data_IF_319769958492
#
_entry.id   IF_319769958492
#
_cell.length_a   1.000
_cell.length_b   1.000
_cell.length_c   1.000
_cell.angle_alpha   90.00
_cell.angle_beta   90.00
_cell.angle_gamma   90.00
#
_symmetry.space_group_name_H-M   'P 1'
#
loop_
_entity.id
_entity.type
_entity.pdbx_description
1 polymer ?
#
# COMPACT_ATOMS: atom_id res chain seq x y z
N UNK A 1 4.13 -8.80 22.67
CA UNK A 1 5.79 -9.32 22.40
C UNK A 1 6.43 -8.02 22.77
N UNK A 2 6.98 -7.76 23.17
CA UNK A 2 7.98 -6.46 23.75
C UNK A 2 9.13 -6.33 22.50
N UNK A 3 9.57 -7.00 21.61
CA UNK A 3 10.08 -6.95 20.39
C UNK A 3 9.24 -6.69 19.33
N UNK A 4 7.96 -7.67 19.22
CA UNK A 4 7.28 -7.62 17.66
C UNK A 4 6.34 -7.73 17.87
N UNK A 5 5.67 -5.95 18.85
CA UNK A 5 4.26 -5.75 19.23
C UNK A 5 3.37 -7.03 19.51
N UNK A 6 1.81 -6.86 18.62
CA UNK A 6 0.93 -8.07 18.26
C UNK A 6 1.58 -9.33 17.31
N UNK A 7 1.23 -10.51 18.18
CA UNK A 7 1.40 -11.25 17.46
C UNK A 7 0.69 -12.14 16.49
N UNK A 8 1.15 -12.30 15.36
CA UNK A 8 -0.10 -12.63 13.95
C UNK A 8 0.73 -14.39 13.52
N UNK A 9 -0.19 -14.90 12.56
CA UNK A 9 0.26 -15.94 12.28
C UNK A 9 1.43 -15.76 11.19
N UNK A 10 1.38 -14.76 10.05
CA UNK A 10 2.18 -14.57 9.49
C UNK A 10 3.18 -12.92 9.84
N UNK A 11 4.44 -13.57 9.55
CA UNK A 11 5.78 -12.40 9.88
C UNK A 11 5.67 -10.95 9.74
N UNK A 12 5.08 -10.83 8.58
CA UNK A 12 4.04 -9.39 7.50
C UNK A 12 3.06 -8.88 8.70
N UNK A 13 2.89 -9.52 9.38
CA UNK A 13 1.34 -9.09 10.13
C UNK A 13 1.98 -8.40 11.25
N UNK A 14 3.28 -8.37 11.84
CA UNK A 14 3.62 -8.47 13.20
C UNK A 14 3.19 -6.62 13.76
N UNK A 15 3.89 -6.68 14.87
CA UNK A 15 3.34 -5.16 15.09
C UNK A 15 2.38 -4.70 14.98
N UNK A 16 2.02 -3.48 14.53
CA UNK A 16 0.44 -2.87 14.37
C UNK A 16 -0.26 -3.35 13.64
N UNK A 17 -0.43 -4.84 13.39
CA UNK A 17 -0.50 -5.23 12.41
C UNK A 17 -1.85 -4.49 11.26
N UNK A 18 -1.90 -3.39 11.15
CA UNK A 18 -2.48 -2.62 10.06
C UNK A 18 -2.44 -2.60 8.96
N UNK A 19 -3.27 -2.72 8.14
CA UNK A 19 -3.11 -2.33 7.14
C UNK A 19 -4.63 -1.51 6.33
N UNK A 20 -3.89 -0.21 6.43
CA UNK A 20 -4.80 0.51 5.92
C UNK A 20 -4.73 0.65 4.31
N UNK A 21 -5.74 0.66 3.71
CA UNK A 21 -5.94 0.63 2.25
C UNK A 21 -6.70 1.41 1.39
N UNK A 22 -6.95 1.64 0.42
CA UNK A 22 -7.92 2.12 -0.72
C UNK A 22 -8.16 1.57 -2.13
N UNK A 23 -9.25 1.16 -2.29
CA UNK A 23 -9.34 1.16 -3.87
C UNK A 23 -9.20 2.13 -4.65
N UNK A 24 -8.34 2.60 -5.19
CA UNK A 24 -8.13 3.84 -6.23
C UNK A 24 -7.94 3.36 -8.10
N UNK A 25 -8.68 4.14 -8.98
CA UNK A 25 -7.76 4.26 -10.10
C UNK A 25 -6.95 5.23 -10.43
N UNK A 26 -6.04 4.57 -11.25
CA UNK A 26 -4.46 5.67 -11.67
C UNK A 26 -4.80 5.02 -13.19
N UNK A 27 -5.57 6.23 -13.82
CA UNK A 27 -5.44 5.26 -14.87
C UNK A 27 -3.91 5.61 -16.32
N UNK A 28 -3.69 6.92 -15.77
CA UNK A 28 -2.22 7.43 -16.69
C UNK A 28 -1.09 6.77 -15.49
N UNK A 29 -1.14 6.57 -14.66
CA UNK A 29 -0.12 5.86 -13.74
C UNK A 29 -0.13 4.53 -13.87
N UNK A 30 -1.54 3.76 -13.88
CA UNK A 30 -1.49 2.29 -13.71
C UNK A 30 -1.82 1.72 -15.12
N UNK A 31 -1.56 2.62 -16.25
CA UNK A 31 -1.39 2.10 -17.43
C UNK A 31 0.50 1.37 -17.61
N UNK A 32 1.17 1.21 -16.94
CA UNK A 32 2.51 0.26 -16.51
C UNK A 32 2.31 0.16 -15.00
N UNK A 33 2.17 -0.98 -15.01
CA UNK A 33 2.09 -1.70 -13.06
C UNK A 33 3.31 -1.94 -13.10
N UNK A 34 4.33 -1.53 -13.64
CA UNK A 34 5.45 -1.84 -13.14
C UNK A 34 6.17 -0.37 -12.35
N UNK A 35 5.85 0.54 -13.38
CA UNK A 35 5.64 1.81 -12.85
C UNK A 35 5.57 2.44 -11.85
N UNK A 36 3.57 2.13 -11.43
CA UNK A 36 3.05 2.11 -10.50
C UNK A 36 3.37 1.26 -9.10
N UNK A 37 4.14 0.15 -9.15
CA UNK A 37 4.78 -0.37 -8.40
C UNK A 37 6.20 0.06 -7.76
N UNK A 38 6.67 0.60 -8.90
CA UNK A 38 8.33 1.06 -8.39
C UNK A 38 7.54 2.48 -7.73
N UNK A 39 7.22 3.13 -8.09
CA UNK A 39 6.33 4.56 -8.02
C UNK A 39 5.74 4.44 -6.20
N UNK A 40 5.14 3.62 -5.79
CA UNK A 40 4.21 3.21 -4.76
C UNK A 40 5.27 2.56 -3.84
N UNK A 41 6.44 1.97 -4.18
CA UNK A 41 7.65 1.39 -3.48
C UNK A 41 8.42 2.13 -2.92
N UNK A 42 8.34 3.89 -3.28
CA UNK A 42 9.22 4.88 -2.87
C UNK A 42 8.77 5.50 -1.34
N UNK A 43 7.49 4.71 -1.65
CA UNK A 43 6.43 5.57 0.06
C UNK A 43 6.21 4.58 0.83
N UNK A 44 6.82 3.71 0.72
CA UNK A 44 6.30 2.12 1.72
C UNK A 44 4.99 1.44 0.93
N UNK A 45 4.09 1.85 0.22
CA UNK A 45 3.13 0.84 -0.08
C UNK A 45 3.62 -0.17 -0.76
N UNK A 46 2.02 -0.89 -0.72
CA UNK A 46 1.95 -2.34 -1.86
C UNK A 46 1.16 -2.29 -2.52
N UNK A 47 1.12 -3.02 -3.83
CA UNK A 47 0.32 -2.72 -5.07
C UNK A 47 -0.32 -4.03 -4.95
N UNK A 48 -1.52 -4.33 -5.08
CA UNK A 48 -2.33 -5.61 -4.72
C UNK A 48 -3.95 -5.52 -6.16
N UNK A 49 -4.24 -6.56 -6.69
CA UNK A 49 -5.40 -6.52 -7.47
C UNK A 49 -6.28 -6.20 -6.47
N UNK A 50 -7.92 -6.08 -7.26
CA UNK A 50 -8.50 -5.50 -6.41
C UNK A 50 -9.49 -7.00 -5.51
N UNK A 51 -9.16 -8.00 -5.97
CA UNK A 51 -9.62 -8.92 -4.95
C UNK A 51 -8.89 -9.62 -3.67
N UNK A 52 -7.48 -8.80 -3.94
CA UNK A 52 -6.25 -8.90 -2.57
C UNK A 52 -5.30 -9.42 -2.97
N UNK A 53 -4.73 -10.18 -2.29
CA UNK A 53 -3.84 -10.45 -2.99
C UNK A 53 -3.10 -11.28 -3.54
N UNK A 54 -2.61 -11.60 -4.70
CA UNK A 54 -2.51 -12.70 -6.04
C UNK A 54 -3.39 -12.09 -6.73
N UNK A 55 -3.92 -11.73 -6.98
CA UNK A 55 -5.04 -10.98 -7.94
C UNK A 55 -5.34 -10.24 -8.99
N UNK A 56 -5.45 -9.90 -10.41
CA UNK A 56 -5.32 -9.08 -11.37
C UNK A 56 -6.34 -7.91 -10.79
N UNK A 57 -6.00 -6.94 -11.62
CA UNK A 57 -7.16 -5.65 -12.09
C UNK A 57 -7.76 -5.86 -12.95
N UNK A 58 -8.52 -6.32 -13.46
CA UNK A 58 -9.11 -5.96 -14.92
C UNK A 58 -9.80 -4.60 -14.92
N UNK A 59 -10.47 -4.15 -14.02
CA UNK A 59 -10.73 -2.60 -13.93
C UNK A 59 -9.94 -1.66 -14.01
N UNK A 60 -8.52 -1.86 -14.18
CA UNK A 60 -7.52 -0.96 -13.56
C UNK A 60 -7.94 -0.38 -12.07
N UNK A 61 -8.87 -0.85 -11.37
CA UNK A 61 -8.92 -0.83 -9.81
C UNK A 61 -8.03 -1.76 -9.34
N UNK A 62 -6.98 -0.84 -8.06
CA UNK A 62 -5.92 -1.53 -7.53
C UNK A 62 -6.25 -0.57 -6.33
N UNK A 63 -6.03 -2.27 -5.07
CA UNK A 63 -5.67 -1.87 -3.79
C UNK A 63 -4.24 -2.01 -3.59
N UNK A 64 -4.14 -0.34 -3.02
CA UNK A 64 -3.25 0.14 -2.60
C UNK A 64 -2.87 0.60 -1.26
N UNK A 65 -1.94 -0.20 -0.32
CA UNK A 65 -1.78 -0.21 1.53
C UNK A 65 -0.38 0.32 1.61
N UNK A 66 0.07 0.62 2.92
CA UNK A 66 0.87 0.40 3.97
C UNK A 66 1.98 -0.75 3.56
N UNK A 67 2.39 -1.24 3.41
CA UNK A 67 3.75 -2.44 3.45
C UNK A 67 4.39 -2.88 4.86
N UNK A 68 4.70 -1.97 5.30
CA UNK A 68 4.83 -1.47 6.74
C UNK A 68 4.05 -1.96 8.01
N UNK A 69 4.56 -3.20 8.80
CA UNK A 69 3.85 -2.96 10.11
C UNK A 69 4.29 -3.10 11.40
N UNK A 70 6.00 -3.47 11.18
CA UNK A 70 6.43 -3.93 12.33
C UNK A 70 7.57 -2.31 12.27
N UNK A 71 7.79 -1.93 12.83
CA UNK A 71 8.76 -0.67 13.88
C UNK A 71 8.10 0.49 13.59
N UNK A 72 6.98 0.67 13.53
CA UNK A 72 6.12 2.10 13.56
C UNK A 72 5.17 1.80 14.45
N UNK A 73 4.49 2.93 15.04
CA UNK A 73 3.17 3.11 16.00
C UNK A 73 2.00 3.11 14.73
N UNK A 74 1.03 2.55 14.66
CA UNK A 74 -0.27 2.74 14.30
C UNK A 74 -0.69 4.25 13.50
N UNK A 75 -0.59 5.23 13.67
CA UNK A 75 -0.20 6.31 13.03
C UNK A 75 0.73 6.49 12.23
N UNK A 76 1.82 6.06 12.13
CA UNK A 76 2.72 5.80 11.84
C UNK A 76 2.44 5.47 10.07
N UNK A 77 1.75 4.24 10.48
CA UNK A 77 0.91 3.08 9.59
C UNK A 77 0.31 3.73 8.48
N UNK A 78 -0.90 4.40 9.20
CA UNK A 78 -2.00 4.75 8.73
C UNK A 78 -1.10 6.13 7.99
N UNK A 79 -0.08 6.91 8.47
CA UNK A 79 0.15 8.28 7.90
C UNK A 79 0.92 7.93 6.68
N UNK A 80 2.21 6.66 6.54
CA UNK A 80 2.36 5.92 5.75
C UNK A 80 1.65 6.21 4.27
N UNK A 81 0.20 5.53 4.59
CA UNK A 81 -0.80 5.11 3.43
C UNK A 81 -1.18 6.63 3.08
N UNK A 82 -1.75 7.23 3.84
CA UNK A 82 -2.31 8.69 3.30
C UNK A 82 -1.21 9.27 3.02
N UNK A 83 0.02 9.44 3.01
CA UNK A 83 0.99 10.71 2.28
C UNK A 83 1.23 10.22 1.16
N UNK A 84 1.72 8.40 1.03
CA UNK A 84 2.13 8.00 -0.44
C UNK A 84 0.50 8.27 -1.31
N UNK A 85 -0.62 7.46 -0.86
CA UNK A 85 -1.68 8.16 -1.85
C UNK A 85 -1.95 9.63 -2.60
N UNK A 86 -1.36 10.02 -1.37
CA UNK A 86 -1.44 11.91 -2.23
C UNK A 86 -0.74 12.06 -3.13
N UNK A 87 0.97 11.48 -3.04
CA UNK A 87 1.45 11.54 -3.92
C UNK A 87 1.45 11.17 -4.97
N UNK A 88 0.52 9.82 -4.99
CA UNK A 88 0.39 9.11 -6.44
C UNK A 88 -0.43 9.53 -7.21
N UNK A 89 -2.09 9.84 -6.47
CA UNK A 89 -2.87 11.07 -7.31
C UNK A 89 -2.14 12.88 -7.57
N UNK A 90 -1.10 13.25 -7.03
CA UNK A 90 -0.33 14.41 -7.56
C UNK A 90 0.51 13.86 -9.32
N UNK A 91 1.22 12.34 -8.97
CA UNK A 91 1.97 12.08 -10.24
C UNK A 91 0.62 12.03 -11.36
N UNK A 92 -0.26 10.92 -10.77
CA UNK A 92 -1.36 11.14 -12.05
C UNK A 92 -1.84 12.04 -12.61
N UNK A 93 -2.02 13.18 -12.06
CA UNK A 93 -2.88 14.26 -12.44
C UNK A 93 -1.35 15.23 -12.93
N UNK A 94 -0.34 15.05 -12.97
CA UNK A 94 0.90 15.46 -13.52
C UNK A 94 1.02 14.87 -14.70
N UNK A 95 0.94 13.40 -15.44
CA UNK A 95 1.04 12.32 -16.20
C UNK A 95 0.00 13.13 -17.67
#
# INVERSE_FOLDING_TARGET
DDRLGFLTFCPTNLGTTIRASVHIKLPKLGADRAKLEEVAAKYSLQVRGTAGEHSDSPDGVYDISNKRRLGLSEYQAVKEMQDGILELIKIEQSL
#
